data_IF_724660757968
#
_entry.id   IF_724660757968
#
_cell.length_a   1.000
_cell.length_b   1.000
_cell.length_c   1.000
_cell.angle_alpha   90.00
_cell.angle_beta   90.00
_cell.angle_gamma   90.00
#
_symmetry.space_group_name_H-M   'P 1'
#
loop_
_entity.id
_entity.type
_entity.pdbx_description
1 polymer ?
#
# COMPACT_ATOMS: atom_id res chain seq x y z
N UNK A 1 7.11 13.28 23.59
CA UNK A 1 6.83 12.10 24.78
C UNK A 1 7.77 12.68 25.80
N UNK A 2 7.13 12.85 26.88
CA UNK A 2 7.50 13.38 28.13
C UNK A 2 8.20 15.13 27.82
N UNK A 3 9.37 15.65 28.16
CA UNK A 3 9.75 16.58 27.95
C UNK A 3 10.46 16.81 26.27
N UNK A 4 10.27 15.62 25.56
CA UNK A 4 11.38 15.95 24.28
C UNK A 4 9.89 15.89 23.28
N UNK A 5 10.34 16.40 22.19
CA UNK A 5 9.79 16.39 20.47
C UNK A 5 10.51 15.68 19.72
N UNK A 6 9.99 14.69 18.92
CA UNK A 6 10.38 14.22 17.79
C UNK A 6 10.01 14.50 16.32
N UNK A 7 11.31 15.50 15.37
CA UNK A 7 10.80 15.81 14.54
C UNK A 7 11.24 15.32 13.31
N UNK A 8 10.38 15.57 12.23
CA UNK A 8 11.53 15.49 10.48
C UNK A 8 11.06 16.37 10.17
N UNK A 9 12.22 17.14 9.35
CA UNK A 9 12.04 17.95 8.46
C UNK A 9 11.97 18.14 7.16
N UNK A 10 10.94 17.82 5.87
CA UNK A 10 11.14 17.33 5.10
C UNK A 10 12.02 18.32 3.96
N UNK A 11 13.28 17.56 2.82
CA UNK A 11 13.59 17.69 2.00
C UNK A 11 13.95 16.31 1.66
N UNK A 12 14.20 15.27 1.16
CA UNK A 12 14.31 13.89 -0.09
C UNK A 12 15.55 13.23 0.99
N UNK A 13 16.15 13.92 2.23
CA UNK A 13 17.62 12.69 3.18
C UNK A 13 17.03 13.75 4.39
N UNK A 14 16.56 12.75 4.89
CA UNK A 14 15.29 13.82 6.22
C UNK A 14 16.11 12.85 7.73
N UNK A 15 16.91 14.14 8.80
CA UNK A 15 16.95 13.50 9.81
C UNK A 15 16.24 13.71 10.81
N UNK A 16 16.07 12.41 11.30
CA UNK A 16 15.32 12.29 12.61
C UNK A 16 15.73 13.54 13.71
N UNK A 17 15.14 14.35 14.26
CA UNK A 17 15.46 14.86 15.42
C UNK A 17 14.90 14.70 16.75
N UNK A 18 15.94 14.83 17.68
CA UNK A 18 15.04 14.84 18.99
C UNK A 18 15.74 16.00 19.43
N UNK A 19 14.44 16.61 19.91
CA UNK A 19 14.74 18.32 20.70
C UNK A 19 14.17 18.03 21.55
N UNK A 20 15.05 18.66 22.64
CA UNK A 20 14.32 18.91 24.20
C UNK A 20 13.87 20.01 24.30
N UNK A 21 12.11 19.72 25.06
CA UNK A 21 11.31 20.82 25.48
C UNK A 21 10.85 20.57 26.94
N UNK A 22 12.05 20.70 27.42
CA UNK A 22 12.01 20.71 29.20
C UNK A 22 11.62 22.13 29.39
N UNK A 23 12.20 23.11 28.92
CA UNK A 23 11.77 24.78 29.03
C UNK A 23 11.34 24.96 27.36
N UNK A 24 10.01 25.25 27.14
CA UNK A 24 9.48 25.75 26.08
C UNK A 24 10.02 26.78 25.52
N UNK A 25 10.68 27.45 26.34
CA UNK A 25 11.25 28.96 26.35
C UNK A 25 12.68 28.54 25.64
N UNK A 26 13.39 27.41 25.74
CA UNK A 26 14.74 27.26 25.69
C UNK A 26 14.67 26.00 24.55
N UNK A 27 13.91 25.55 23.61
CA UNK A 27 14.00 24.68 22.98
C UNK A 27 15.66 23.98 22.25
N UNK A 28 16.11 22.68 22.08
CA UNK A 28 17.39 22.54 21.80
C UNK A 28 17.44 21.33 21.08
N UNK A 29 18.34 21.22 19.94
CA UNK A 29 18.35 19.99 19.55
C UNK A 29 19.25 19.42 20.31
N UNK A 30 19.16 17.77 20.53
CA UNK A 30 19.74 16.69 21.29
C UNK A 30 20.87 15.92 20.12
N UNK A 31 20.07 15.85 19.21
CA UNK A 31 20.41 14.77 18.64
C UNK A 31 19.84 14.77 17.15
N UNK A 32 20.16 14.03 16.08
CA UNK A 32 19.99 13.56 14.27
C UNK A 32 20.60 12.58 13.95
N UNK A 33 19.14 12.04 13.48
CA UNK A 33 19.80 10.47 12.92
C UNK A 33 19.07 11.38 11.48
N UNK A 34 20.45 10.64 10.39
CA UNK A 34 20.23 11.21 8.98
C UNK A 34 20.06 9.43 8.42
N UNK A 35 18.61 9.42 7.30
CA UNK A 35 18.60 7.90 6.56
C UNK A 35 17.69 8.16 5.07
N UNK A 36 18.34 7.36 4.58
CA UNK A 36 17.34 7.84 3.20
C UNK A 36 15.75 7.27 3.67
N UNK A 37 15.26 8.12 2.43
CA UNK A 37 13.29 8.54 2.81
C UNK A 37 13.09 9.53 3.88
N UNK A 38 12.14 9.33 4.50
CA UNK A 38 11.12 9.91 5.43
C UNK A 38 10.61 9.29 6.47
N UNK A 39 10.01 9.80 7.66
CA UNK A 39 8.82 9.37 8.13
C UNK A 39 7.83 10.68 7.82
N UNK A 40 6.57 10.62 7.72
CA UNK A 40 5.35 11.00 7.86
C UNK A 40 4.76 11.46 8.85
N UNK A 41 5.30 9.85 9.43
CA UNK A 41 4.12 9.68 11.03
C UNK A 41 5.35 8.93 12.37
N UNK A 42 4.66 9.65 13.11
CA UNK A 42 5.67 8.97 14.45
C UNK A 42 4.70 8.27 15.85
N UNK A 43 5.39 7.34 16.17
CA UNK A 43 4.26 6.57 17.18
C UNK A 43 5.49 6.19 17.91
N UNK A 44 5.70 6.76 19.39
CA UNK A 44 6.12 5.98 20.69
C UNK A 44 5.43 4.30 20.92
N UNK A 45 6.70 3.15 20.92
CA UNK A 45 5.74 2.29 20.97
C UNK A 45 6.44 1.44 22.05
N UNK A 46 6.90 2.34 23.41
CA UNK A 46 6.98 2.02 24.49
C UNK A 46 8.62 1.94 24.42
N UNK A 47 9.25 1.78 25.67
CA UNK A 47 10.66 1.46 26.33
C UNK A 47 11.87 2.20 25.13
N UNK A 48 11.57 3.18 24.64
CA UNK A 48 12.78 4.23 24.09
C UNK A 48 12.65 3.97 22.99
N UNK A 49 11.30 3.54 22.23
CA UNK A 49 11.14 2.83 20.75
C UNK A 49 10.28 4.11 20.19
N UNK A 50 10.59 4.32 19.02
CA UNK A 50 9.87 5.68 17.95
C UNK A 50 9.03 4.53 16.79
N UNK A 51 8.52 4.29 16.05
CA UNK A 51 8.19 3.65 14.86
C UNK A 51 7.69 4.96 13.90
N UNK A 52 8.70 5.14 13.29
CA UNK A 52 8.43 5.82 11.84
C UNK A 52 7.74 5.37 10.53
N UNK A 53 6.53 5.69 10.13
CA UNK A 53 6.16 5.62 9.09
C UNK A 53 5.83 6.68 7.63
N UNK A 54 6.48 6.43 6.57
CA UNK A 54 6.60 7.13 5.35
C UNK A 54 6.92 6.21 4.36
N UNK A 55 8.00 7.28 3.23
CA UNK A 55 8.34 6.34 1.84
C UNK A 55 10.12 6.31 2.34
N UNK A 56 10.18 5.18 1.71
CA UNK A 56 11.65 4.55 1.31
C UNK A 56 12.01 5.78 -0.08
N UNK A 57 13.13 6.10 0.48
CA UNK A 57 14.29 6.29 -0.85
C UNK A 57 14.98 5.72 -1.34
N UNK A 58 15.73 6.00 -2.27
CA UNK A 58 17.35 6.10 -2.82
C UNK A 58 18.14 7.65 -2.00
N UNK A 59 19.42 7.44 -2.82
CA UNK A 59 20.41 8.11 -1.97
C UNK A 59 20.04 9.69 -2.63
N UNK A 60 19.70 9.24 -4.27
CA UNK A 60 19.60 10.61 -4.87
C UNK A 60 18.02 11.16 -4.43
N UNK A 61 17.39 10.61 -3.49
CA UNK A 61 16.22 10.83 -2.94
C UNK A 61 14.81 10.31 -3.98
N UNK A 62 15.12 9.76 -4.77
CA UNK A 62 13.81 8.60 -5.46
C UNK A 62 12.89 8.39 -4.20
N UNK A 63 11.60 8.17 -4.70
CA UNK A 63 11.12 7.38 -3.84
C UNK A 63 10.87 6.14 -4.17
N UNK A 64 11.26 4.88 -3.60
CA UNK A 64 11.05 3.28 -3.74
C UNK A 64 9.87 2.93 -3.58
N UNK A 65 9.25 3.35 -2.73
CA UNK A 65 7.59 2.97 -1.93
C UNK A 65 7.70 3.26 -0.36
N UNK A 66 6.61 2.23 0.06
CA UNK A 66 6.50 2.25 1.53
C UNK A 66 8.05 1.80 2.87
N UNK A 67 7.73 2.80 3.53
CA UNK A 67 8.37 2.47 4.60
C UNK A 67 8.25 2.52 5.98
N UNK A 68 7.75 1.32 6.72
CA UNK A 68 8.13 1.20 8.49
C UNK A 68 9.17 1.33 9.02
N UNK A 69 9.91 2.32 9.95
CA UNK A 69 11.03 2.03 10.65
C UNK A 69 11.30 2.15 11.90
N UNK A 70 11.66 1.42 12.73
CA UNK A 70 12.28 1.60 14.17
C UNK A 70 13.57 1.84 14.56
N UNK A 71 12.98 2.85 15.19
CA UNK A 71 14.10 3.92 16.24
C UNK A 71 14.23 3.44 17.64
N UNK A 72 15.31 3.04 17.90
CA UNK A 72 16.10 3.66 19.46
C UNK A 72 16.45 4.47 19.28
N UNK A 73 15.29 5.30 19.94
CA UNK A 73 15.57 7.12 21.12
C UNK A 73 16.08 6.85 22.36
N UNK A 74 16.53 5.98 23.05
CA UNK A 74 16.52 5.95 24.88
C UNK A 74 17.91 6.63 25.25
N UNK A 75 18.76 6.70 23.86
CA UNK A 75 19.82 7.62 23.99
C UNK A 75 19.28 9.16 22.83
N UNK A 76 19.29 10.26 23.66
CA UNK A 76 18.47 11.57 23.01
C UNK A 76 19.62 12.15 21.86
N UNK A 77 21.05 12.13 22.61
CA UNK A 77 22.45 12.58 21.35
C UNK A 77 22.42 11.25 20.40
N UNK A 78 22.29 10.65 20.65
CA UNK A 78 22.38 9.14 19.59
C UNK A 78 21.59 7.92 19.18
N UNK A 79 20.43 8.91 18.58
CA UNK A 79 19.52 7.95 18.48
C UNK A 79 20.05 6.81 17.27
N UNK A 80 18.68 5.84 16.88
CA UNK A 80 18.97 4.71 15.92
C UNK A 80 17.93 4.23 15.36
N UNK A 81 18.49 3.92 13.59
CA UNK A 81 17.37 3.01 13.24
C UNK A 81 17.73 1.92 13.17
N UNK A 82 17.08 0.82 14.16
CA UNK A 82 17.04 -0.70 14.55
C UNK A 82 16.69 -1.50 13.03
N UNK A 83 15.61 -1.03 12.88
CA UNK A 83 15.04 -2.02 11.63
C UNK A 83 14.07 -1.53 11.02
N UNK A 84 13.69 -1.93 9.47
CA UNK A 84 13.21 -1.38 8.59
C UNK A 84 12.75 -2.34 7.83
N UNK A 85 11.14 -1.85 7.31
CA UNK A 85 10.47 -2.71 6.39
C UNK A 85 9.99 -1.92 5.32
N UNK A 86 9.67 -2.35 3.99
CA UNK A 86 9.97 -1.58 2.86
C UNK A 86 8.75 -1.98 1.93
N UNK A 87 8.10 -1.72 1.01
CA UNK A 87 7.16 -2.20 -0.34
C UNK A 87 7.50 -1.39 -0.98
N UNK A 88 8.08 -1.98 -2.05
CA UNK A 88 8.69 -1.20 -3.49
C UNK A 88 6.94 -0.95 -4.11
N UNK A 89 6.72 0.22 -4.66
CA UNK A 89 5.56 0.78 -5.19
C UNK A 89 4.31 1.03 -4.71
N UNK A 90 4.51 0.96 -3.28
CA UNK A 90 3.24 0.83 -2.24
C UNK A 90 3.80 2.81 -0.83
N UNK A 91 2.28 2.51 -0.47
CA UNK A 91 2.16 3.87 -0.16
C UNK A 91 0.86 3.48 1.20
N UNK A 92 0.82 4.07 2.32
CA UNK A 92 0.22 4.47 3.56
C UNK A 92 -0.82 5.65 3.70
N UNK A 93 -1.82 5.82 4.13
CA UNK A 93 -2.88 6.09 4.41
C UNK A 93 -2.28 7.32 5.64
N UNK A 94 -2.10 6.34 6.50
CA UNK A 94 -1.02 6.71 7.82
C UNK A 94 -0.26 8.41 7.65
N UNK A 95 0.50 8.71 6.27
CA UNK A 95 1.03 9.87 6.19
C UNK A 95 0.23 11.15 5.95
N UNK A 96 -0.52 10.91 6.01
CA UNK A 96 -1.97 11.73 5.74
C UNK A 96 -2.91 11.89 6.59
N UNK A 97 -3.76 10.87 7.52
CA UNK A 97 -4.31 10.02 8.31
C UNK A 97 -3.72 9.42 9.52
N UNK A 98 -3.77 10.23 10.78
CA UNK A 98 -3.16 9.31 11.67
C UNK A 98 -3.74 8.40 12.21
N UNK A 99 -5.14 8.43 12.29
CA UNK A 99 -6.64 7.80 12.79
C UNK A 99 -6.24 6.36 11.93
N UNK A 100 -5.70 6.02 10.75
CA UNK A 100 -5.33 5.03 9.95
C UNK A 100 -4.37 3.67 10.72
N UNK A 101 -3.54 4.46 11.16
CA UNK A 101 -2.79 3.50 12.07
C UNK A 101 -3.36 3.27 13.62
N UNK A 102 -2.93 1.70 13.92
CA UNK A 102 -3.55 1.19 15.01
C UNK A 102 -2.23 0.67 15.68
N UNK A 103 -1.90 1.23 16.98
CA UNK A 103 -0.67 0.45 17.85
C UNK A 103 -1.61 -0.09 18.74
N UNK A 104 -1.47 -1.98 19.36
CA UNK A 104 -2.07 -2.26 20.46
C UNK A 104 -1.35 -3.12 21.39
N UNK A 105 -0.73 -1.89 22.30
CA UNK A 105 0.18 -2.12 23.34
C UNK A 105 0.17 -3.39 24.32
N UNK A 106 -0.79 -3.89 24.26
CA UNK A 106 -1.31 -5.14 24.93
C UNK A 106 -0.23 -6.71 24.05
N UNK A 107 -0.66 -6.41 23.00
CA UNK A 107 0.92 -7.95 22.95
C UNK A 107 1.47 -7.05 21.67
N UNK A 108 1.95 -5.78 21.68
CA UNK A 108 3.02 -5.02 21.18
C UNK A 108 2.94 -4.99 19.61
N UNK A 109 1.40 -4.71 19.07
CA UNK A 109 1.06 -5.43 18.08
C UNK A 109 0.84 -4.22 16.89
N UNK A 110 1.25 -4.18 15.99
CA UNK A 110 1.35 -2.75 14.97
C UNK A 110 0.48 -3.13 13.98
N UNK A 111 -0.60 -2.30 13.41
CA UNK A 111 -1.41 -2.27 12.18
C UNK A 111 -1.16 -1.34 11.11
N UNK A 112 -0.48 -1.28 10.14
CA UNK A 112 -0.61 -0.45 9.14
C UNK A 112 -1.15 -0.36 7.85
N UNK A 113 -1.97 0.05 7.35
CA UNK A 113 -3.00 0.14 6.11
C UNK A 113 -1.45 0.22 5.10
N UNK A 114 -1.58 -0.33 3.96
CA UNK A 114 -0.63 -0.16 2.68
C UNK A 114 -1.47 -0.65 1.82
N UNK A 115 -0.77 0.39 0.64
CA UNK A 115 -1.81 -0.09 -1.10
C UNK A 115 -0.77 0.45 -1.94
N UNK A 116 -0.73 -0.20 -2.96
CA UNK A 116 0.08 -0.35 -3.77
C UNK A 116 -0.77 -0.20 -5.02
N UNK A 117 -0.13 1.13 -6.17
CA UNK A 117 -0.31 1.50 -7.38
C UNK A 117 -0.37 0.12 -8.69
N UNK A 118 1.14 -1.05 -8.11
CA UNK A 118 0.86 -2.07 -8.94
C UNK A 118 -0.21 -3.40 -8.48
N UNK A 119 -0.82 -3.93 -9.60
CA UNK A 119 -1.46 -5.11 -8.91
C UNK A 119 -1.14 -6.43 -8.97
N UNK A 120 0.38 -6.44 -9.04
CA UNK A 120 1.09 -7.52 -8.41
C UNK A 120 1.56 -7.42 -7.14
N UNK A 121 1.50 -6.10 -6.35
CA UNK A 121 1.48 -5.64 -5.02
C UNK A 121 1.10 -5.44 -4.15
N UNK A 122 0.35 -6.85 -3.06
CA UNK A 122 -0.85 -6.47 -2.27
C UNK A 122 -1.06 -5.76 -1.34
N UNK A 123 -2.58 -5.13 -1.38
CA UNK A 123 -2.87 -4.05 -0.77
C UNK A 123 -3.81 -4.52 0.62
N UNK A 124 -3.71 -3.91 1.57
CA UNK A 124 -4.10 -4.50 3.14
C UNK A 124 -3.71 -3.80 3.95
N UNK A 125 -3.79 -4.09 5.06
CA UNK A 125 -3.18 -4.04 6.62
C UNK A 125 -1.90 -5.03 6.78
N UNK A 126 -1.05 -4.35 6.70
CA UNK A 126 0.20 -5.28 7.51
C UNK A 126 -0.11 -5.00 8.90
N UNK A 127 0.69 -6.28 9.53
CA UNK A 127 0.37 -6.49 10.78
C UNK A 127 1.67 -7.15 11.12
N UNK A 128 2.63 -6.48 12.25
CA UNK A 128 3.83 -6.25 12.77
C UNK A 128 3.49 -6.53 14.40
N UNK A 129 4.66 -7.49 15.33
CA UNK A 129 4.67 -7.29 16.06
C UNK A 129 6.15 -6.64 16.48
N UNK A 130 6.54 -5.49 17.53
CA UNK A 130 7.27 -4.46 17.69
C UNK A 130 7.72 -4.79 19.05
N UNK A 131 9.05 -5.19 18.86
CA UNK A 131 9.72 -5.35 20.09
C UNK A 131 11.13 -4.84 19.95
N UNK A 132 11.82 -4.38 21.17
CA UNK A 132 13.08 -4.41 21.24
C UNK A 132 14.26 -5.38 20.32
N UNK A 133 13.91 -6.66 20.93
CA UNK A 133 14.65 -7.48 20.40
C UNK A 133 14.17 -8.03 19.29
N UNK A 134 13.25 -8.09 18.59
CA UNK A 134 12.96 -8.80 17.36
C UNK A 134 12.51 -7.92 16.28
N UNK A 135 12.37 -6.35 16.14
CA UNK A 135 12.54 -5.70 15.34
C UNK A 135 11.06 -5.54 15.14
N UNK A 136 10.95 -5.15 13.28
CA UNK A 136 9.60 -5.31 13.12
C UNK A 136 9.27 -6.52 12.86
N UNK A 137 8.47 -7.79 13.72
CA UNK A 137 8.30 -9.13 13.10
C UNK A 137 6.61 -8.73 12.61
N UNK A 138 7.33 -8.81 11.01
CA UNK A 138 6.26 -9.14 10.10
C UNK A 138 5.58 -10.78 10.39
N UNK A 139 3.88 -10.21 10.65
CA UNK A 139 3.16 -11.34 10.90
C UNK A 139 2.14 -11.72 9.76
N UNK A 140 1.76 -10.39 8.77
CA UNK A 140 1.36 -10.87 7.62
C UNK A 140 0.46 -9.53 7.08
N UNK A 141 -0.25 -9.80 6.51
CA UNK A 141 -1.17 -9.23 5.37
C UNK A 141 -3.11 -9.33 5.56
N UNK A 142 -3.45 -8.36 6.12
CA UNK A 142 -4.99 -8.54 6.21
C UNK A 142 -5.42 -8.03 4.84
N UNK A 143 -5.99 -8.72 3.94
CA UNK A 143 -6.95 -7.96 2.78
C UNK A 143 -8.21 -8.08 2.91
N UNK A 144 -8.97 -7.06 2.64
CA UNK A 144 -10.27 -7.29 1.73
C UNK A 144 -10.70 -7.76 0.18
N UNK A 145 -9.27 -7.77 -0.25
CA UNK A 145 -9.69 -8.46 -1.73
C UNK A 145 -10.45 -10.16 -1.05
N UNK A 146 -10.97 -10.53 -1.77
CA UNK A 146 -11.55 -12.04 -1.82
C UNK A 146 -11.01 -13.16 -3.11
N UNK A 147 -9.86 -12.17 -3.86
CA UNK A 147 -9.59 -13.34 -4.98
C UNK A 147 -8.23 -13.50 -4.57
N UNK A 148 -7.73 -14.49 -5.11
CA UNK A 148 -6.31 -14.76 -5.05
C UNK A 148 -6.26 -14.13 -6.54
N UNK A 149 -5.13 -13.75 -7.01
CA UNK A 149 -4.93 -12.35 -8.42
C UNK A 149 -4.63 -13.56 -9.73
N UNK A 150 -5.55 -14.60 -9.87
CA UNK A 150 -5.58 -15.62 -10.50
C UNK A 150 -6.39 -14.88 -12.07
N UNK A 151 -5.57 -13.76 -12.93
CA UNK A 151 -6.24 -13.47 -14.10
C UNK A 151 -7.06 -13.85 -14.86
N UNK A 152 -8.74 -13.99 -14.73
CA UNK A 152 -9.53 -14.84 -15.26
C UNK A 152 -9.95 -14.40 -16.98
N UNK A 153 -10.15 -14.17 -18.15
CA UNK A 153 -10.77 -13.34 -18.74
C UNK A 153 -11.38 -15.01 -19.59
N UNK A 154 -12.73 -15.03 -20.25
CA UNK A 154 -13.16 -15.89 -21.34
C UNK A 154 -12.72 -15.16 -22.73
N UNK A 155 -12.23 -13.90 -22.60
CA UNK A 155 -12.17 -13.51 -23.90
C UNK A 155 -10.66 -13.73 -24.38
N UNK A 156 -10.32 -13.63 -25.84
CA UNK A 156 -8.88 -14.02 -26.75
C UNK A 156 -8.00 -12.98 -25.65
N UNK A 157 -7.11 -13.07 -25.32
CA UNK A 157 -5.65 -12.22 -24.98
C UNK A 157 -4.51 -12.98 -25.84
N UNK A 158 -3.96 -12.04 -26.42
CA UNK A 158 -2.20 -12.79 -26.84
C UNK A 158 -1.28 -11.83 -26.40
N UNK A 159 -0.44 -11.87 -25.62
CA UNK A 159 0.54 -10.96 -24.92
C UNK A 159 1.91 -11.37 -26.16
N UNK A 160 2.02 -9.74 -26.47
CA UNK A 160 3.08 -9.34 -26.97
C UNK A 160 2.98 -7.81 -26.72
N UNK A 161 4.13 -7.50 -25.46
CA UNK A 161 3.93 -6.32 -25.11
C UNK A 161 4.77 -5.00 -25.97
N UNK A 162 4.80 -5.01 -27.11
CA UNK A 162 5.77 -4.09 -27.52
C UNK A 162 5.11 -3.50 -28.63
N UNK A 163 3.82 -3.99 -29.11
CA UNK A 163 2.68 -3.28 -30.33
C UNK A 163 2.08 -2.14 -29.89
N UNK A 164 1.70 -1.25 -29.06
CA UNK A 164 0.93 -0.60 -28.60
C UNK A 164 1.86 0.98 -28.12
N UNK A 165 1.81 2.08 -28.58
CA UNK A 165 2.95 3.00 -28.56
C UNK A 165 2.89 4.06 -27.76
N UNK A 166 4.07 4.48 -27.51
CA UNK A 166 5.09 5.31 -26.89
C UNK A 166 4.32 6.07 -25.61
N UNK A 167 4.53 5.71 -24.55
CA UNK A 167 4.12 7.01 -23.29
C UNK A 167 3.42 6.54 -22.13
N UNK A 168 2.55 5.86 -22.06
CA UNK A 168 1.38 5.62 -21.07
C UNK A 168 1.05 4.22 -21.09
N UNK A 169 1.02 4.06 -19.09
CA UNK A 169 0.33 2.95 -19.16
C UNK A 169 -0.21 1.86 -20.39
N UNK A 170 0.18 0.53 -20.73
CA UNK A 170 -0.62 -0.22 -21.69
C UNK A 170 -2.13 -0.44 -21.29
N UNK A 171 -2.75 -0.75 -21.56
CA UNK A 171 -3.85 -1.21 -21.38
C UNK A 171 -3.68 -3.03 -22.24
N UNK A 172 -4.06 -3.74 -21.13
CA UNK A 172 -4.82 -5.14 -21.29
C UNK A 172 -5.94 -5.31 -22.63
N UNK A 173 -5.30 -5.40 -23.90
CA UNK A 173 -6.13 -6.02 -25.07
C UNK A 173 -6.87 -7.40 -25.27
N UNK A 174 -8.29 -7.51 -25.03
CA UNK A 174 -9.22 -8.40 -25.15
C UNK A 174 -10.12 -8.57 -26.06
N UNK A 175 -9.79 -9.79 -27.00
CA UNK A 175 -11.02 -10.08 -27.95
C UNK A 175 -11.97 -10.62 -28.04
N UNK A 176 -13.24 -10.32 -27.67
CA UNK A 176 -14.41 -10.85 -27.14
C UNK A 176 -15.63 -11.44 -27.82
N UNK A 177 -15.99 -12.61 -28.10
CA UNK A 177 -16.71 -13.01 -29.17
C UNK A 177 -18.37 -12.38 -28.82
N UNK A 178 -19.05 -12.66 -29.51
CA UNK A 178 -20.81 -12.75 -29.11
C UNK A 178 -20.91 -13.80 -27.94
N UNK A 179 -21.32 -13.41 -27.11
CA UNK A 179 -21.66 -14.29 -25.79
C UNK A 179 -20.73 -14.14 -24.73
N UNK A 180 -19.63 -14.18 -25.22
CA UNK A 180 -18.37 -13.80 -23.55
C UNK A 180 -18.50 -12.80 -23.03
N UNK A 181 -17.82 -12.47 -21.64
CA UNK A 181 -18.19 -11.54 -20.99
C UNK A 181 -17.37 -10.69 -20.75
N UNK A 182 -15.69 -10.87 -20.91
CA UNK A 182 -14.76 -10.30 -20.55
C UNK A 182 -14.33 -9.60 -19.49
N UNK A 183 -13.74 -8.46 -19.10
CA UNK A 183 -13.88 -7.94 -17.79
C UNK A 183 -13.25 -8.27 -16.80
N UNK A 184 -11.47 -8.72 -16.78
CA UNK A 184 -10.84 -9.47 -15.97
C UNK A 184 -10.93 -8.92 -14.83
N UNK A 185 -11.02 -9.72 -13.60
CA UNK A 185 -10.95 -8.90 -11.93
C UNK A 185 -9.50 -8.16 -12.17
N UNK A 186 -9.90 -7.50 -11.20
CA UNK A 186 -8.63 -6.53 -11.08
C UNK A 186 -8.77 -5.32 -12.41
N UNK A 187 -9.76 -5.70 -13.11
CA UNK A 187 -9.26 -4.63 -14.89
C UNK A 187 -10.66 -3.82 -14.64
N UNK A 188 -10.85 -2.55 -15.27
CA UNK A 188 -11.37 -1.93 -15.78
C UNK A 188 -11.75 -1.38 -17.29
N UNK A 189 -12.76 -2.35 -17.90
CA UNK A 189 -12.26 -2.43 -19.29
C UNK A 189 -13.68 -1.25 -20.26
N UNK A 190 -12.82 -0.36 -21.00
CA UNK A 190 -13.91 -0.22 -22.03
C UNK A 190 -13.65 -0.78 -23.10
N UNK A 191 -15.14 -0.91 -23.70
CA UNK A 191 -15.47 -1.86 -24.66
C UNK A 191 -15.13 -0.87 -26.23
N UNK A 192 -14.85 -0.88 -26.96
CA UNK A 192 -15.12 -0.71 -28.48
C UNK A 192 -14.86 -2.23 -29.48
N UNK A 193 -16.45 -1.38 -30.26
CA UNK A 193 -16.76 -2.46 -31.20
C UNK A 193 -15.86 -2.53 -32.38
N UNK A 194 -15.27 -3.89 -32.63
CA UNK A 194 -14.05 -4.02 -34.07
C UNK A 194 -14.38 -3.67 -34.86
N UNK A 195 -15.22 -3.00 -35.45
CA UNK A 195 -15.54 -2.23 -36.46
C UNK A 195 -15.36 -0.61 -36.49
N UNK A 196 -14.82 -0.18 -35.27
CA UNK A 196 -14.29 0.71 -34.54
C UNK A 196 -12.84 0.44 -34.11
N UNK A 197 -12.49 0.04 -34.08
CA UNK A 197 -10.80 -0.31 -33.63
C UNK A 197 -9.64 0.77 -34.55
N UNK A 198 -9.42 1.07 -35.49
CA UNK A 198 -9.09 2.21 -36.09
C UNK A 198 -9.06 3.87 -35.99
N UNK A 199 -10.31 3.54 -35.24
CA UNK A 199 -10.34 4.92 -34.72
C UNK A 199 -10.57 5.17 -33.12
N UNK A 200 -9.97 4.30 -32.67
CA UNK A 200 -8.99 4.08 -31.48
C UNK A 200 -7.44 3.95 -31.48
N UNK A 201 -7.10 4.29 -32.68
CA UNK A 201 -5.84 3.78 -32.81
C UNK A 201 -5.30 2.24 -32.47
N UNK A 202 -5.71 1.50 -32.78
CA UNK A 202 -5.99 0.00 -32.56
C UNK A 202 -5.70 -0.90 -33.76
N UNK A 203 -4.32 -0.64 -33.94
CA UNK A 203 -4.13 -1.77 -35.63
C UNK A 203 -4.56 -3.46 -35.52
N UNK A 204 -5.63 -4.50 -35.12
CA UNK A 204 -5.61 -5.34 -34.93
C UNK A 204 -4.67 -5.99 -35.99
N UNK A 205 -4.51 -5.50 -37.26
CA UNK A 205 -4.10 -6.31 -38.11
C UNK A 205 -2.23 -6.25 -38.18
N UNK A 206 -1.63 -5.37 -37.42
CA UNK A 206 -0.49 -5.48 -36.99
C UNK A 206 -0.18 -5.91 -35.86
N UNK A 207 -1.26 -5.88 -35.17
CA UNK A 207 -1.44 -6.96 -34.35
C UNK A 207 -1.19 -8.20 -34.19
N UNK A 208 -1.31 -8.87 -35.34
CA UNK A 208 -1.83 -10.24 -36.10
C UNK A 208 -3.21 -10.49 -35.25
N UNK A 209 -3.96 -10.14 -35.09
CA UNK A 209 -5.62 -10.33 -34.08
C UNK A 209 -6.14 -10.66 -35.13
N UNK A 210 -6.81 -12.11 -35.15
CA UNK A 210 -8.41 -11.99 -35.83
C UNK A 210 -9.24 -11.41 -35.21
N UNK A 211 -9.97 -10.76 -35.92
CA UNK A 211 -11.33 -10.14 -35.33
C UNK A 211 -12.44 -10.07 -36.12
N UNK A 212 -13.16 -10.77 -35.65
CA UNK A 212 -14.80 -11.10 -36.30
C UNK A 212 -15.58 -9.88 -36.44
N UNK A 213 -16.38 -9.48 -37.58
CA UNK A 213 -17.53 -8.15 -37.54
C UNK A 213 -18.32 -8.19 -36.24
N UNK A 214 -18.47 -9.19 -35.64
CA UNK A 214 -19.29 -9.25 -34.06
C UNK A 214 -18.88 -9.05 -32.95
N UNK A 215 -17.34 -9.26 -33.31
CA UNK A 215 -16.53 -9.62 -32.61
C UNK A 215 -16.35 -8.09 -31.24
N UNK A 216 -15.98 -8.00 -30.15
CA UNK A 216 -15.99 -6.59 -29.33
C UNK A 216 -14.48 -6.84 -28.73
N UNK A 217 -13.68 -5.48 -28.90
CA UNK A 217 -12.43 -5.11 -28.30
C UNK A 217 -12.65 -4.90 -26.92
N UNK A 218 -11.80 -5.17 -26.07
CA UNK A 218 -11.92 -4.48 -24.76
C UNK A 218 -10.49 -3.98 -24.27
N UNK A 219 -10.67 -2.39 -24.34
CA UNK A 219 -9.23 -2.07 -23.19
C UNK A 219 -9.26 -2.15 -21.95
N UNK A 220 -8.44 -2.71 -21.05
CA UNK A 220 -8.65 -3.13 -20.47
C UNK A 220 -7.48 -2.19 -19.29
N UNK A 221 -7.72 -1.46 -18.11
CA UNK A 221 -6.83 -0.80 -17.16
C UNK A 221 -6.52 -1.41 -15.71
N UNK A 222 -5.57 -1.96 -15.45
CA UNK A 222 -5.64 -2.72 -13.73
C UNK A 222 -6.43 -1.45 -12.95
N UNK A 223 -7.25 -1.99 -12.62
CA UNK A 223 -7.95 -1.15 -11.34
C UNK A 223 -7.21 -1.50 -10.22
N UNK A 224 -6.46 -0.56 -9.84
CA UNK A 224 -5.90 -0.23 -8.31
C UNK A 224 -7.35 -1.62 -7.47
N UNK A 225 -6.55 -1.91 -6.13
CA UNK A 225 -8.13 -2.66 -5.90
C UNK A 225 -8.51 -1.70 -5.25
N UNK A 226 -9.90 -1.92 -5.91
CA UNK A 226 -11.02 -0.84 -6.04
C UNK A 226 -10.59 0.17 -4.71
N UNK A 227 -10.83 0.97 -4.86
CA UNK A 227 -10.87 1.98 -3.55
C UNK A 227 -12.07 1.83 -2.40
N UNK A 228 -12.95 1.04 -2.64
CA UNK A 228 -14.03 -0.02 -1.79
C UNK A 228 -12.84 -0.66 -1.05
N UNK A 229 -12.04 -1.71 -1.23
CA UNK A 229 -11.30 -2.07 -0.21
C UNK A 229 -10.11 -1.90 0.23
N UNK A 230 -9.75 -0.65 -0.39
CA UNK A 230 -8.45 -0.32 1.07
C UNK A 230 -8.62 0.36 2.19
N UNK A 231 -8.33 -0.80 3.08
CA UNK A 231 -8.21 -0.35 4.14
C UNK A 231 -7.74 0.33 4.44
N UNK A 232 -8.96 1.52 5.53
CA UNK A 232 -8.99 2.57 6.08
C UNK A 232 -8.47 2.72 7.54
N UNK A 233 -9.39 1.56 7.94
CA UNK A 233 -9.09 1.39 9.87
C UNK A 233 -9.12 -0.16 10.38
N UNK A 234 -8.63 -0.08 11.55
CA UNK A 234 -8.18 -0.78 11.85
C UNK A 234 -8.13 -0.79 13.61
N UNK A 235 -9.22 -1.91 14.10
CA UNK A 235 -9.67 -1.89 15.52
C UNK A 235 -9.16 -3.27 16.10
N UNK A 236 -9.19 -3.61 17.14
CA UNK A 236 -9.10 -4.74 18.21
C UNK A 236 -10.35 -4.91 18.88
N UNK A 237 -11.08 -5.99 18.79
CA UNK A 237 -12.47 -5.93 19.45
C UNK A 237 -12.15 -7.61 20.42
N UNK A 238 -11.60 -7.95 21.92
CA UNK A 238 -11.60 -9.45 21.84
C UNK A 238 -10.76 -10.09 21.43
N UNK A 239 -10.48 -10.87 20.81
CA UNK A 239 -9.56 -11.75 19.90
C UNK A 239 -9.34 -11.54 18.45
N UNK A 240 -9.96 -10.46 17.83
CA UNK A 240 -10.34 -10.15 16.34
C UNK A 240 -9.34 -8.82 16.30
N UNK A 241 -8.83 -8.80 15.34
CA UNK A 241 -8.80 -7.85 14.58
C UNK A 241 -9.94 -7.26 13.37
N UNK A 242 -10.69 -6.10 13.58
CA UNK A 242 -11.56 -5.24 12.61
C UNK A 242 -10.81 -4.77 11.74
N UNK A 243 -11.04 -4.78 10.43
CA UNK A 243 -10.77 -4.05 9.71
C UNK A 243 -11.58 -3.26 8.56
N UNK A 244 -11.42 -1.70 8.26
CA UNK A 244 -12.50 -1.35 7.55
C UNK A 244 -12.04 -0.70 6.47
N UNK A 245 -12.88 -0.83 5.14
CA UNK A 245 -12.36 -0.09 4.20
C UNK A 245 -13.82 0.58 3.69
N UNK A 246 -14.25 1.26 2.84
CA UNK A 246 -15.14 2.32 1.78
C UNK A 246 -16.51 1.37 2.25
N UNK A 247 -16.55 0.17 1.75
CA UNK A 247 -17.43 -0.53 1.57
C UNK A 247 -17.78 -2.22 2.72
N UNK A 248 -16.52 -2.63 3.65
CA UNK A 248 -16.41 -3.53 3.60
C UNK A 248 -15.93 -3.51 5.50
N UNK A 249 -16.74 -4.15 6.11
CA UNK A 249 -16.10 -4.89 7.35
C UNK A 249 -16.23 -5.94 7.19
N UNK A 250 -14.72 -6.55 7.74
CA UNK A 250 -13.87 -7.69 8.20
C UNK A 250 -13.33 -7.84 9.53
N UNK A 251 -13.28 -9.27 9.85
CA UNK A 251 -12.80 -9.60 11.34
C UNK A 251 -12.10 -10.75 10.68
N UNK A 252 -10.72 -10.47 11.39
CA UNK A 252 -9.73 -11.63 11.49
C UNK A 252 -9.06 -12.35 12.76
N UNK A 253 -8.52 -13.26 12.94
CA UNK A 253 -8.56 -13.34 14.12
C UNK A 253 -7.05 -13.07 14.32
N UNK A 254 -7.15 -12.65 15.83
CA UNK A 254 -5.28 -11.46 15.99
C UNK A 254 -4.17 -12.52 16.06
N UNK A 255 -4.40 -14.29 16.16
CA UNK A 255 -3.24 -14.36 15.95
C UNK A 255 -2.72 -14.87 15.10
N UNK A 256 -4.17 -15.74 14.20
CA UNK A 256 -3.22 -16.42 13.12
C UNK A 256 -3.75 -15.40 11.88
N UNK A 257 -4.35 -14.45 11.70
CA UNK A 257 -4.76 -13.50 10.92
C UNK A 257 -5.99 -14.15 10.14
N UNK A 258 -6.42 -15.38 10.44
CA UNK A 258 -7.46 -15.89 9.19
C UNK A 258 -8.54 -15.18 9.35
N UNK A 259 -9.26 -14.82 8.26
CA UNK A 259 -10.40 -13.97 7.86
C UNK A 259 -11.62 -14.71 8.47
N UNK A 260 -12.36 -14.11 9.58
CA UNK A 260 -13.31 -14.80 10.45
C UNK A 260 -14.67 -14.46 10.23
N UNK A 261 -14.79 -13.68 9.65
CA UNK A 261 -16.08 -12.99 9.09
C UNK A 261 -15.93 -11.39 8.07
N UNK A 262 -16.84 -11.39 7.25
CA UNK A 262 -17.04 -10.19 6.20
C UNK A 262 -18.78 -9.46 6.29
N UNK A 263 -18.22 -8.37 6.05
CA UNK A 263 -19.78 -7.61 5.84
C UNK A 263 -19.56 -6.51 4.81
N UNK A 264 -20.27 -6.85 4.25
CA UNK A 264 -20.43 -5.50 2.47
C UNK A 264 -21.87 -4.33 3.62
N UNK A 265 -21.03 -3.15 3.70
CA UNK A 265 -21.66 -2.31 4.26
C UNK A 265 -22.62 -1.45 2.51
N UNK A 266 -24.28 -0.97 3.20
CA UNK A 266 -24.63 -0.30 2.21
C UNK A 266 -23.73 1.04 2.00
N UNK A 267 -22.67 1.23 0.00
CA UNK A 267 -23.08 2.31 -0.27
C UNK A 267 -23.74 3.60 0.02
#
# INVERSE_FOLDING_TARGET
IGDRAYVVTFRQVDPLYVVDLADPTQPAVLGELKIPGYSAYLHPVGDGLLVGIGRDADDDGRIRGFKASLFDVSDPADPREMDTWTLPDAESSVEWDHRAFLWWAPENLMIVPVWSWRSEVPSGAAVFKVTAEAGLDYQGLITHSTEDFTFSTDCYHEFDSEAVAEGWEIPLLLVCTPGQVGNPVGYGCETVPAAAARNWDIDVEALGIEVGDEDRIQLCWPQEPGDAERIERSLIIGNDIWTLSRSLLQSNDLDTLDRRARLTLPG
#
